data_IF_848783364715
#
_entry.id   IF_848783364715
#
_cell.length_a   1.000
_cell.length_b   1.000
_cell.length_c   1.000
_cell.angle_alpha   90.00
_cell.angle_beta   90.00
_cell.angle_gamma   90.00
#
_symmetry.space_group_name_H-M   'P 1'
#
loop_
_entity.id
_entity.type
_entity.pdbx_description
1 polymer ?
#
# COMPACT_ATOMS: atom_id res chain seq x y z
N UNK A 1 -9.75 3.04 1.37
CA UNK A 1 -9.69 1.93 -0.09
C UNK A 1 -9.47 2.06 -0.95
N UNK A 2 -8.86 0.59 -1.62
CA UNK A 2 -7.73 1.03 -2.61
C UNK A 2 -8.33 1.29 -4.03
N UNK A 3 -8.08 2.48 -4.44
CA UNK A 3 -8.30 2.88 -5.83
C UNK A 3 -8.99 1.76 -6.82
N UNK A 4 -8.66 0.45 -7.02
CA UNK A 4 -8.86 -0.36 -7.78
C UNK A 4 -10.44 -1.20 -7.22
N UNK A 5 -10.27 -1.21 -5.81
CA UNK A 5 -11.36 -2.09 -4.98
C UNK A 5 -12.83 -0.88 -4.92
N UNK A 6 -12.77 0.54 -5.64
CA UNK A 6 -13.41 1.28 -5.70
C UNK A 6 -13.90 1.35 -7.14
N UNK A 7 -13.62 1.19 -8.27
CA UNK A 7 -13.69 0.15 -9.60
C UNK A 7 -14.43 -1.06 -9.18
N UNK A 8 -13.93 -1.86 -8.64
CA UNK A 8 -14.36 -3.26 -9.01
C UNK A 8 -15.42 -3.07 -8.35
N UNK A 9 -16.10 -2.57 -7.03
CA UNK A 9 -17.24 -2.29 -6.23
C UNK A 9 -18.22 -1.81 -7.24
N UNK A 10 -17.99 -0.91 -8.15
CA UNK A 10 -18.73 -0.07 -8.75
C UNK A 10 -19.34 -0.76 -10.05
N UNK A 11 -18.41 -1.83 -10.19
CA UNK A 11 -18.84 -2.91 -11.44
C UNK A 11 -20.01 -3.63 -11.50
N UNK A 12 -20.17 -4.14 -9.94
CA UNK A 12 -20.93 -5.01 -9.41
C UNK A 12 -22.47 -4.10 -8.69
N UNK A 13 -22.24 -2.94 -8.45
CA UNK A 13 -23.41 -1.90 -8.23
C UNK A 13 -24.18 -1.32 -9.51
N UNK A 14 -24.01 -1.18 -10.75
CA UNK A 14 -24.55 -0.79 -12.07
C UNK A 14 -23.59 -0.25 -13.13
N UNK A 15 -24.08 -0.18 -14.32
CA UNK A 15 -22.90 0.02 -15.53
C UNK A 15 -22.65 1.73 -15.27
N UNK A 16 -23.77 2.53 -14.74
CA UNK A 16 -23.59 3.46 -14.89
C UNK A 16 -22.74 4.30 -13.71
N UNK A 17 -23.04 3.81 -12.27
CA UNK A 17 -22.04 4.00 -11.17
C UNK A 17 -20.08 3.47 -11.65
N UNK A 18 -19.99 2.40 -11.93
CA UNK A 18 -19.09 2.43 -12.82
C UNK A 18 -18.62 2.85 -13.51
N UNK A 19 -19.15 3.58 -14.91
CA UNK A 19 -18.96 4.59 -15.99
C UNK A 19 -18.48 5.44 -15.02
N UNK A 20 -19.00 6.33 -13.86
CA UNK A 20 -19.06 7.30 -13.32
C UNK A 20 -17.45 7.72 -12.42
N UNK A 21 -17.56 6.21 -11.85
CA UNK A 21 -16.66 5.83 -11.19
C UNK A 21 -15.20 5.60 -11.52
N UNK A 22 -14.74 4.71 -13.05
CA UNK A 22 -13.98 4.93 -14.05
C UNK A 22 -13.44 6.24 -14.43
N UNK A 23 -14.65 7.28 -14.80
CA UNK A 23 -14.29 8.52 -15.41
C UNK A 23 -13.58 9.18 -14.31
N UNK A 24 -13.93 9.74 -13.00
CA UNK A 24 -13.32 9.98 -11.38
C UNK A 24 -12.01 9.27 -11.50
N UNK A 25 -11.84 8.00 -11.94
CA UNK A 25 -10.67 7.19 -11.30
C UNK A 25 -9.55 7.89 -12.28
N UNK A 26 -9.81 7.62 -13.52
CA UNK A 26 -8.90 7.98 -14.62
C UNK A 26 -8.88 9.46 -14.69
N UNK A 27 -9.26 10.61 -14.34
CA UNK A 27 -9.06 11.59 -14.34
C UNK A 27 -8.11 12.51 -13.28
N UNK A 28 -9.13 11.85 -11.84
CA UNK A 28 -8.65 12.41 -10.63
C UNK A 28 -7.73 12.00 -10.30
N UNK A 29 -7.83 10.16 -9.99
CA UNK A 29 -6.92 9.53 -9.27
C UNK A 29 -6.01 9.33 -9.83
N UNK A 30 -5.63 9.11 -11.01
CA UNK A 30 -4.46 8.65 -12.03
C UNK A 30 -3.87 9.77 -12.85
N UNK A 31 -4.58 10.91 -12.96
CA UNK A 31 -3.87 12.12 -13.55
C UNK A 31 -3.77 12.03 -15.07
N UNK A 32 -4.86 10.92 -15.49
CA UNK A 32 -4.01 10.45 -17.30
C UNK A 32 -5.91 10.55 -17.98
N UNK A 33 -5.91 11.13 -19.18
CA UNK A 33 -6.37 11.44 -20.17
C UNK A 33 -6.91 9.67 -20.72
N UNK A 34 -8.67 9.90 -20.92
CA UNK A 34 -9.18 8.31 -21.34
C UNK A 34 -8.18 7.29 -22.32
N UNK A 35 -7.56 8.38 -23.10
CA UNK A 35 -6.57 7.83 -24.39
C UNK A 35 -5.16 7.36 -24.00
N UNK A 36 -4.53 7.77 -22.48
CA UNK A 36 -3.60 7.72 -22.24
C UNK A 36 -3.84 6.34 -21.12
N UNK A 37 -4.45 6.37 -20.79
CA UNK A 37 -4.89 4.90 -20.00
C UNK A 37 -5.57 3.84 -20.57
N UNK A 38 -5.92 3.72 -22.03
CA UNK A 38 -6.51 2.74 -22.63
C UNK A 38 -5.57 2.41 -23.27
N UNK A 39 -4.03 3.17 -23.74
CA UNK A 39 -2.77 2.52 -24.44
C UNK A 39 -2.40 2.21 -23.12
N UNK A 40 -2.32 2.25 -21.87
CA UNK A 40 -0.92 1.63 -20.63
C UNK A 40 -2.53 0.72 -20.27
N UNK A 41 -3.83 0.40 -20.47
CA UNK A 41 -4.14 -1.01 -20.31
C UNK A 41 -4.06 -1.86 -21.76
N UNK A 42 -3.73 -1.65 -22.71
CA UNK A 42 -3.96 -2.05 -23.92
C UNK A 42 -5.21 -2.31 -24.35
N UNK A 43 -6.24 -1.23 -24.23
CA UNK A 43 -7.65 -1.69 -24.76
C UNK A 43 -7.85 -0.44 -25.58
N UNK A 44 -8.42 -0.63 -26.99
CA UNK A 44 -8.54 0.16 -27.98
C UNK A 44 -9.32 1.66 -27.43
N UNK A 45 -8.62 2.68 -27.75
CA UNK A 45 -9.50 4.11 -27.20
C UNK A 45 -11.17 4.46 -27.32
N UNK A 46 -11.12 3.93 -28.74
CA UNK A 46 -13.16 3.92 -28.97
C UNK A 46 -13.40 2.47 -28.19
N UNK A 47 -12.96 1.37 -27.86
CA UNK A 47 -13.41 0.23 -26.67
C UNK A 47 -13.72 1.46 -25.65
N UNK A 48 -12.59 1.84 -24.75
CA UNK A 48 -12.65 2.67 -23.56
C UNK A 48 -13.46 3.82 -23.35
N UNK A 49 -13.70 4.71 -24.55
CA UNK A 49 -14.44 5.58 -25.01
C UNK A 49 -16.00 5.34 -24.48
N UNK A 50 -16.61 3.76 -25.47
CA UNK A 50 -17.89 3.18 -25.86
C UNK A 50 -17.99 2.83 -24.25
N UNK A 51 -17.04 2.37 -23.59
CA UNK A 51 -17.75 1.63 -21.94
C UNK A 51 -17.32 3.26 -21.09
N UNK A 52 -16.88 4.20 -21.32
CA UNK A 52 -17.10 5.47 -20.46
C UNK A 52 -18.63 6.28 -20.89
N UNK A 53 -19.05 6.08 -21.64
CA UNK A 53 -20.01 6.72 -22.14
C UNK A 53 -21.32 5.43 -22.38
N UNK A 54 -21.17 4.67 -21.70
CA UNK A 54 -21.87 3.50 -21.52
C UNK A 54 -23.27 2.95 -22.57
N UNK A 55 -21.73 3.03 -23.89
CA UNK A 55 -22.73 2.13 -24.80
C UNK A 55 -22.08 1.29 -25.32
N UNK A 56 -21.33 0.85 -24.44
CA UNK A 56 -20.89 -0.74 -24.13
C UNK A 56 -20.29 -1.45 -23.06
N UNK A 57 -20.81 -2.33 -22.27
CA UNK A 57 -20.50 -2.67 -21.06
C UNK A 57 -18.79 -3.70 -21.33
N UNK A 58 -18.08 -3.50 -20.09
CA UNK A 58 -16.53 -4.29 -20.38
C UNK A 58 -17.18 -6.02 -19.98
N UNK A 59 -16.09 -6.16 -21.00
CA UNK A 59 -16.57 -7.84 -20.48
C UNK A 59 -15.73 -8.34 -19.48
N UNK A 60 -15.47 -9.07 -18.94
CA UNK A 60 -14.51 -9.57 -17.87
C UNK A 60 -13.15 -9.31 -17.94
N UNK A 61 -12.81 -9.89 -19.31
CA UNK A 61 -11.16 -9.99 -19.87
C UNK A 61 -10.50 -8.18 -19.73
N UNK A 62 -11.46 -7.23 -20.23
CA UNK A 62 -11.66 -5.73 -19.78
C UNK A 62 -11.20 -5.16 -19.13
N UNK A 63 -12.32 -5.63 -18.06
CA UNK A 63 -12.58 -5.63 -16.66
C UNK A 63 -11.06 -5.60 -16.16
N UNK A 64 -11.08 -6.99 -16.11
CA UNK A 64 -9.48 -7.63 -15.36
C UNK A 64 -8.25 -6.28 -15.91
N UNK A 65 -8.28 -5.55 -17.00
CA UNK A 65 -7.28 -5.31 -17.87
C UNK A 65 -6.84 -3.97 -17.05
N UNK A 66 -8.64 -3.23 -16.56
CA UNK A 66 -8.80 -2.22 -16.43
C UNK A 66 -7.90 -2.22 -14.68
N UNK A 67 -8.39 -2.94 -14.15
CA UNK A 67 -8.19 -3.11 -12.75
C UNK A 67 -6.77 -3.42 -12.63
N UNK A 68 -6.25 -4.18 -13.65
CA UNK A 68 -4.60 -4.63 -13.11
C UNK A 68 -3.90 -3.32 -13.35
N UNK A 69 -4.46 -2.53 -14.54
CA UNK A 69 -3.30 -1.53 -15.12
C UNK A 69 -3.69 0.12 -14.16
N UNK A 70 -4.76 0.20 -12.82
CA UNK A 70 -5.14 0.93 -11.96
C UNK A 70 -3.87 0.41 -10.90
N UNK A 71 -3.83 -0.45 -10.87
CA UNK A 71 -2.80 -1.34 -9.86
C UNK A 71 -1.57 -0.67 -10.58
N UNK A 72 -1.33 -1.57 -11.45
CA UNK A 72 -0.15 -0.87 -12.04
C UNK A 72 0.51 0.33 -11.70
N UNK A 73 -0.34 1.28 -12.23
CA UNK A 73 -0.01 2.70 -12.47
C UNK A 73 0.54 3.18 -10.77
N UNK A 74 -0.64 2.14 -10.00
CA UNK A 74 -0.43 3.29 -8.21
C UNK A 74 0.74 2.83 -8.15
N UNK A 75 1.45 1.33 -8.47
CA UNK A 75 2.97 0.74 -7.63
C UNK A 75 4.03 1.04 -8.29
N UNK A 76 3.58 2.09 -9.38
CA UNK A 76 4.28 2.51 -10.18
C UNK A 76 5.04 4.16 -9.35
N UNK A 77 3.86 4.78 -9.30
CA UNK A 77 3.64 6.29 -8.35
C UNK A 77 4.33 6.28 -7.17
N UNK A 78 4.04 4.69 -6.62
CA UNK A 78 4.30 4.51 -4.81
C UNK A 78 5.58 4.46 -4.79
N UNK A 79 6.83 3.79 -5.68
CA UNK A 79 7.45 3.29 -5.22
C UNK A 79 8.03 1.92 -4.68
N UNK A 80 8.71 0.63 -4.46
CA UNK A 80 8.97 -0.09 -4.02
C UNK A 80 9.30 0.13 -2.54
N UNK A 81 8.64 0.19 -0.98
CA UNK A 81 9.19 0.64 -0.11
C UNK A 81 9.06 -0.67 0.52
N UNK A 82 9.60 -0.09 1.87
CA UNK A 82 9.70 -1.43 3.22
C UNK A 82 9.00 -0.67 3.88
N UNK A 83 7.61 -1.18 5.18
CA UNK A 83 7.30 -0.71 5.70
C UNK A 83 7.61 -0.72 7.36
N UNK A 84 8.20 0.49 8.19
CA UNK A 84 8.53 0.25 9.64
C UNK A 84 7.21 0.27 10.66
N UNK A 85 6.66 -0.42 11.18
CA UNK A 85 5.99 -0.41 12.42
C UNK A 85 6.50 -0.33 13.53
N UNK A 86 6.61 1.01 14.53
CA UNK A 86 7.21 1.30 15.35
C UNK A 86 6.80 2.10 16.68
N UNK A 87 6.84 2.29 18.11
CA UNK A 87 6.75 3.71 18.61
C UNK A 87 7.72 4.76 17.81
N UNK A 88 6.84 5.99 18.18
CA UNK A 88 7.19 7.17 17.40
C UNK A 88 9.15 7.43 17.56
N UNK A 89 9.67 7.08 18.87
CA UNK A 89 10.65 7.06 19.72
C UNK A 89 11.95 6.21 19.21
N UNK A 90 11.54 5.03 18.39
CA UNK A 90 12.07 4.31 17.90
C UNK A 90 12.31 4.57 16.38
N UNK A 91 11.13 4.89 15.81
CA UNK A 91 10.83 5.80 14.27
C UNK A 91 12.02 6.66 14.12
N UNK A 92 12.71 7.64 14.94
CA UNK A 92 13.40 9.30 14.94
C UNK A 92 14.55 8.54 15.10
N UNK A 93 14.92 7.32 14.81
CA UNK A 93 16.18 6.47 14.82
C UNK A 93 16.28 6.33 12.95
N UNK A 94 15.65 6.48 12.05
CA UNK A 94 15.64 6.07 10.73
C UNK A 94 15.98 7.89 10.38
N UNK A 95 17.07 7.89 9.90
CA UNK A 95 17.74 9.34 9.76
C UNK A 95 17.54 9.61 8.05
N UNK A 96 17.51 8.48 7.26
CA UNK A 96 17.11 8.23 5.53
C UNK A 96 16.27 7.31 5.49
N UNK A 97 15.04 7.70 5.10
CA UNK A 97 13.61 7.34 4.41
C UNK A 97 14.47 6.73 2.85
N UNK A 98 15.57 6.72 2.80
CA UNK A 98 15.97 6.13 1.56
C UNK A 98 17.23 5.55 1.59
N UNK A 99 17.47 4.50 1.61
CA UNK A 99 18.74 3.38 1.92
C UNK A 99 19.14 2.65 0.70
N UNK A 100 20.55 2.90 0.39
CA UNK A 100 21.20 1.55 -0.60
C UNK A 100 21.64 0.40 -0.04
N UNK A 101 20.65 -0.58 -0.40
CA UNK A 101 20.83 -1.99 0.03
C UNK A 101 20.94 -2.82 -0.52
N UNK A 102 22.23 -3.49 -0.31
CA UNK A 102 22.53 -4.58 -1.44
C UNK A 102 22.59 -4.11 -2.94
N UNK A 103 22.85 -2.93 -3.17
CA UNK A 103 23.15 -2.36 -4.77
C UNK A 103 21.91 -1.58 -5.00
N UNK A 104 20.68 -1.64 -4.21
CA UNK A 104 19.16 -1.16 -4.87
C UNK A 104 18.99 -0.10 -3.68
N UNK A 105 18.35 0.59 -4.44
CA UNK A 105 17.96 2.30 -3.68
C UNK A 105 16.15 1.56 -3.07
N UNK A 106 15.98 1.09 -1.79
CA UNK A 106 14.93 1.33 -0.93
C UNK A 106 14.58 2.57 -0.42
N UNK A 107 13.41 2.31 -0.10
CA UNK A 107 12.53 3.27 0.07
C UNK A 107 12.14 2.62 1.42
N UNK A 108 12.18 3.41 2.36
CA UNK A 108 11.74 2.98 3.74
C UNK A 108 10.08 3.57 3.74
N UNK A 109 9.10 3.25 4.65
CA UNK A 109 7.85 4.03 5.41
C UNK A 109 8.08 3.89 6.73
N UNK A 110 7.56 4.95 7.08
CA UNK A 110 7.27 5.08 9.03
C UNK A 110 5.71 5.23 8.93
N UNK A 111 5.34 4.00 10.11
CA UNK A 111 4.24 4.16 10.30
C UNK A 111 4.34 4.03 11.90
N UNK A 112 4.11 4.78 12.76
CA UNK A 112 3.65 4.98 14.01
C UNK A 112 2.48 4.65 14.81
N UNK A 113 2.52 3.40 15.77
CA UNK A 113 1.83 2.52 16.82
C UNK A 113 2.18 3.08 18.01
N UNK A 114 1.21 3.04 19.07
CA UNK A 114 1.73 3.20 20.49
C UNK A 114 0.44 1.84 20.73
N UNK A 115 -0.11 1.19 20.40
CA UNK A 115 -0.52 -0.17 21.13
C UNK A 115 -0.25 -1.18 19.85
N UNK A 116 -0.56 -2.31 20.54
CA UNK A 116 -0.88 -3.54 19.45
C UNK A 116 -1.50 -3.45 18.26
N UNK A 117 -3.31 -3.33 18.86
CA UNK A 117 -4.32 -3.13 17.54
C UNK A 117 -3.82 -2.19 16.95
N UNK A 118 -3.56 -0.85 17.34
CA UNK A 118 -2.48 0.00 16.67
C UNK A 118 -1.69 -0.20 15.66
N UNK A 119 -0.82 -1.21 15.63
CA UNK A 119 0.31 -1.93 15.09
C UNK A 119 0.11 -2.84 13.75
N UNK A 120 -1.36 -3.82 14.54
CA UNK A 120 -2.22 -4.72 13.68
C UNK A 120 -2.95 -3.90 12.62
N UNK A 121 -3.59 -2.94 12.77
CA UNK A 121 -4.26 -1.81 11.86
C UNK A 121 -2.94 -1.18 10.81
N UNK A 122 -2.24 -0.71 11.62
CA UNK A 122 -1.21 0.07 10.60
C UNK A 122 -0.59 -1.11 9.59
N UNK A 123 -0.25 -2.36 10.06
CA UNK A 123 0.39 -3.11 9.57
C UNK A 123 0.00 -3.85 7.73
N UNK A 124 -1.80 -3.80 7.88
CA UNK A 124 -2.85 -3.94 6.94
C UNK A 124 -2.71 -2.60 6.10
N UNK A 125 -2.99 -1.37 6.69
CA UNK A 125 -2.96 -0.60 5.64
C UNK A 125 -1.57 -0.27 5.30
N UNK A 126 0.04 -0.44 5.51
CA UNK A 126 0.97 -0.82 5.08
C UNK A 126 1.04 -1.84 3.89
N UNK A 127 0.61 -3.03 4.08
CA UNK A 127 0.18 -3.81 2.70
C UNK A 127 -0.93 -3.14 1.49
N UNK A 128 -1.89 -2.57 1.98
CA UNK A 128 -2.50 -1.78 1.07
C UNK A 128 -1.90 -0.63 0.47
N UNK A 129 -1.13 -0.31 0.97
CA UNK A 129 -0.43 1.16 0.70
C UNK A 129 0.76 0.87 -0.51
N UNK A 130 0.90 -0.55 -0.79
CA UNK A 130 2.08 -1.30 -1.35
C UNK A 130 3.03 -1.79 -0.89
N UNK A 131 3.34 -1.89 0.33
CA UNK A 131 4.34 -2.27 0.78
C UNK A 131 5.22 -3.03 0.33
N UNK A 132 6.36 -3.74 -0.10
CA UNK A 132 6.79 -4.99 -0.68
C UNK A 132 7.31 -5.89 0.67
N UNK A 133 7.56 -5.52 1.96
CA UNK A 133 7.86 -6.19 2.97
C UNK A 133 7.71 -5.15 4.20
N UNK A 134 7.10 -5.78 5.15
CA UNK A 134 7.31 -5.19 7.03
C UNK A 134 8.07 -5.44 7.75
N UNK A 135 8.29 -4.33 8.71
CA UNK A 135 9.36 -4.34 9.77
C UNK A 135 8.15 -4.35 10.66
N UNK A 136 8.09 -4.87 11.92
CA UNK A 136 7.43 -4.70 12.93
C UNK A 136 8.09 -5.10 14.49
N UNK A 137 7.27 -4.64 15.68
CA UNK A 137 7.66 -5.27 16.82
C UNK A 137 7.68 -6.23 17.32
N UNK A 138 8.68 -7.42 17.81
CA UNK A 138 8.41 -8.71 18.09
C UNK A 138 6.86 -9.50 18.59
N UNK A 139 6.54 -8.38 19.33
CA UNK A 139 4.88 -9.23 20.19
C UNK A 139 4.09 -8.96 18.88
N UNK A 140 4.22 -8.38 18.02
CA UNK A 140 2.74 -8.35 17.32
C UNK A 140 3.64 -9.38 15.59
N UNK A 141 4.64 -9.48 15.34
CA UNK A 141 5.24 -10.26 14.65
C UNK A 141 4.20 -11.31 14.02
N UNK A 142 4.17 -12.41 15.17
CA UNK A 142 3.14 -14.04 14.52
C UNK A 142 1.85 -13.56 14.19
N UNK A 143 1.57 -12.15 14.86
CA UNK A 143 -0.26 -12.26 14.27
C UNK A 143 -0.27 -11.53 12.69
N UNK A 144 0.62 -10.59 12.90
CA UNK A 144 0.67 -9.72 11.34
C UNK A 144 1.26 -10.63 10.22
N UNK A 145 2.04 -11.44 10.46
CA UNK A 145 2.47 -12.92 9.63
C UNK A 145 1.50 -13.61 8.62
N UNK A 146 0.33 -14.08 10.20
CA UNK A 146 -0.77 -14.99 9.62
C UNK A 146 -1.46 -14.32 8.82
N UNK A 147 -1.63 -12.67 8.69
CA UNK A 147 -2.79 -11.57 7.75
C UNK A 147 -2.41 -11.14 6.75
N UNK A 148 -1.17 -10.93 6.71
CA UNK A 148 -0.69 -10.26 5.52
C UNK A 148 0.34 -10.99 4.64
N UNK A 149 0.29 -10.61 3.30
CA UNK A 149 0.75 -12.05 2.15
C UNK A 149 2.04 -11.23 1.64
N UNK A 150 2.66 -10.14 2.79
CA UNK A 150 4.51 -9.56 2.33
C UNK A 150 4.82 -10.23 3.40
N UNK A 151 5.86 -10.75 3.32
CA UNK A 151 7.26 -10.80 4.37
C UNK A 151 7.42 -10.13 5.24
N UNK A 152 7.58 -10.24 6.56
CA UNK A 152 7.23 -9.90 7.63
C UNK A 152 8.69 -10.31 8.20
N UNK A 153 9.40 -8.97 8.45
CA UNK A 153 10.50 -9.45 9.79
C UNK A 153 10.44 -8.64 11.06
N UNK A 154 10.65 -8.86 12.25
CA UNK A 154 10.95 -8.42 13.43
C UNK A 154 12.21 -7.88 14.01
N UNK A 155 11.67 -6.85 14.65
CA UNK A 155 12.93 -5.62 15.23
C UNK A 155 13.04 -6.44 16.50
N UNK A 156 15.27 -6.59 16.33
CA UNK A 156 15.30 -7.62 17.76
C UNK A 156 16.46 -6.36 18.59
N UNK A 157 15.72 -6.00 19.66
CA UNK A 157 16.20 -5.19 20.66
C UNK A 157 17.76 -5.51 21.17
N UNK A 158 18.77 -5.28 20.97
CA UNK A 158 20.05 -5.95 21.51
C UNK A 158 20.62 -5.00 22.63
N UNK A 159 20.77 -3.53 22.52
CA UNK A 159 20.99 -2.83 23.79
C UNK A 159 20.36 -2.35 24.56
N UNK A 160 19.15 -2.15 23.90
CA UNK A 160 18.11 -1.15 24.43
C UNK A 160 17.30 -2.50 25.52
N UNK A 161 17.22 -3.32 25.93
CA UNK A 161 17.02 -4.16 26.49
C UNK A 161 18.39 -3.92 27.98
N UNK A 162 19.58 -4.13 28.01
CA UNK A 162 20.16 -3.76 28.74
C UNK A 162 20.10 -2.11 29.40
N UNK A 163 19.70 -1.34 28.75
CA UNK A 163 20.14 -0.65 28.98
C UNK A 163 18.87 0.27 29.63
N UNK A 164 17.62 -0.24 29.34
CA UNK A 164 15.96 -0.58 29.96
C UNK A 164 16.33 -1.10 31.67
N UNK A 165 16.94 -1.80 31.71
CA UNK A 165 17.22 -3.05 32.91
C UNK A 165 17.99 -1.56 33.84
N UNK A 166 19.10 -1.35 33.44
CA UNK A 166 19.98 -0.16 34.42
C UNK A 166 19.00 0.60 34.73
N UNK A 167 18.24 1.55 33.68
CA UNK A 167 17.43 2.92 34.18
C UNK A 167 16.57 2.25 35.40
N UNK A 168 15.62 1.14 35.40
CA UNK A 168 15.09 0.79 35.94
C UNK A 168 15.20 0.40 37.50
N UNK A 169 16.69 -0.06 37.52
CA UNK A 169 17.84 -0.54 38.72
C UNK A 169 17.77 1.06 39.52
N UNK A 170 18.41 1.92 38.61
CA UNK A 170 18.60 3.68 39.26
C UNK A 170 17.45 4.49 39.81
N UNK A 171 16.24 3.61 39.45
CA UNK A 171 14.78 4.54 39.97
C UNK A 171 14.38 3.99 41.39
N UNK A 172 14.81 2.47 41.32
CA UNK A 172 14.61 2.08 42.82
C UNK A 172 15.49 2.04 43.86
N UNK A 173 17.04 3.09 43.79
CA UNK A 173 17.27 3.99 44.61
C UNK A 173 16.55 5.46 44.66
#
# INVERSE_FOLDING_TARGET
>A
MNVAEKVIKSAFESDEVFQRTLSAVIKEDLNLTAVDFAKKANIPPSTLYKILSGNRDPNIKTLRQIVKTIRDIKESDSGEFIAVIAARSVLDNIVETKKKIGGRLVTIREYSATSMEEAIISAVNAERDGAKALVCAPIVGPTVEKILNIPVTTIAPKNSLIDAIERAFKKME
#
